data_IF_651418332317
#
_entry.id   IF_651418332317
#
_cell.length_a   1.000
_cell.length_b   1.000
_cell.length_c   1.000
_cell.angle_alpha   90.00
_cell.angle_beta   90.00
_cell.angle_gamma   90.00
#
_symmetry.space_group_name_H-M   'P 1'
#
loop_
_entity.id
_entity.type
_entity.pdbx_description
1 polymer ?
#
# COMPACT_ATOMS: atom_id res chain seq x y z
N UNK A 1 -0.64 22.79 10.80
CA UNK A 1 0.93 23.35 10.26
C UNK A 1 1.11 22.18 9.32
N UNK A 2 1.35 23.33 8.17
CA UNK A 2 1.63 22.42 6.47
C UNK A 2 2.94 21.69 6.91
N UNK A 3 3.20 20.38 7.32
CA UNK A 3 4.36 19.51 7.14
C UNK A 3 4.99 19.62 5.92
N UNK A 4 6.76 19.61 5.87
CA UNK A 4 6.91 19.67 5.02
C UNK A 4 6.46 19.08 3.12
N UNK A 5 6.64 19.37 2.52
CA UNK A 5 6.91 18.88 0.79
C UNK A 5 7.53 18.77 -0.11
N UNK A 6 8.24 18.03 -1.00
CA UNK A 6 8.98 17.70 -1.83
C UNK A 6 8.62 17.19 -2.79
N UNK A 7 9.55 17.58 -4.25
CA UNK A 7 9.18 16.08 -4.92
C UNK A 7 10.77 15.66 -5.25
N UNK A 8 10.98 14.17 -5.02
CA UNK A 8 12.12 13.75 -5.59
C UNK A 8 11.62 13.00 -7.14
N UNK A 9 12.94 13.36 -8.26
CA UNK A 9 12.65 12.38 -9.05
C UNK A 9 13.50 11.23 -9.20
N UNK A 10 12.93 10.59 -9.79
CA UNK A 10 13.12 8.76 -10.30
C UNK A 10 14.09 9.00 -11.80
N UNK A 11 15.13 7.43 -11.28
CA UNK A 11 15.90 7.45 -12.69
C UNK A 11 15.22 7.52 -14.10
N UNK A 12 14.21 7.68 -13.91
CA UNK A 12 13.14 7.15 -15.31
C UNK A 12 12.53 8.65 -15.43
N UNK A 13 12.80 9.66 -14.82
CA UNK A 13 12.37 11.09 -15.16
C UNK A 13 11.13 11.31 -14.39
N UNK A 14 10.00 10.58 -13.86
CA UNK A 14 8.76 10.82 -12.85
C UNK A 14 9.33 11.58 -11.56
N UNK A 15 8.05 12.79 -11.66
CA UNK A 15 8.48 13.22 -10.49
C UNK A 15 7.40 12.90 -8.98
N UNK A 16 8.15 12.13 -8.16
CA UNK A 16 7.65 11.43 -6.99
C UNK A 16 7.00 12.62 -5.92
N UNK A 17 5.87 12.73 -5.48
CA UNK A 17 5.57 13.81 -4.32
C UNK A 17 6.29 12.97 -3.00
N UNK A 18 6.89 13.82 -1.92
CA UNK A 18 7.16 13.18 -0.89
C UNK A 18 6.91 14.28 0.24
N UNK A 19 6.23 13.60 1.44
CA UNK A 19 5.80 14.59 2.41
C UNK A 19 6.15 14.38 3.97
N UNK A 20 5.23 15.10 4.94
CA UNK A 20 5.60 14.39 6.17
C UNK A 20 4.34 14.28 6.90
N UNK A 21 3.79 13.38 7.17
CA UNK A 21 2.70 13.57 7.88
C UNK A 21 3.27 13.49 9.44
N UNK A 22 3.98 13.66 9.77
CA UNK A 22 4.41 14.07 11.19
C UNK A 22 6.24 13.98 11.46
N UNK A 23 6.29 15.11 11.47
CA UNK A 23 7.30 15.63 11.95
C UNK A 23 8.09 15.23 12.89
N UNK A 24 9.93 16.03 13.18
CA UNK A 24 10.04 16.28 14.63
C UNK A 24 11.16 14.81 15.04
N UNK A 25 10.97 13.71 14.73
CA UNK A 25 11.38 12.25 15.48
C UNK A 25 12.99 12.06 14.89
N UNK A 26 13.69 11.53 15.45
CA UNK A 26 15.58 11.74 15.52
C UNK A 26 15.28 10.39 14.74
N UNK A 27 14.68 9.63 13.96
CA UNK A 27 14.16 8.48 13.91
C UNK A 27 13.30 8.87 12.28
N UNK A 28 13.29 7.79 11.31
CA UNK A 28 12.60 7.99 10.01
C UNK A 28 11.41 7.03 9.98
N UNK A 29 10.91 6.79 9.84
CA UNK A 29 9.66 5.85 9.16
C UNK A 29 9.12 6.35 7.74
N UNK A 30 9.22 5.55 6.59
CA UNK A 30 9.11 5.94 5.67
C UNK A 30 7.57 4.98 5.30
N UNK A 31 6.53 5.55 4.92
CA UNK A 31 5.23 4.97 4.30
C UNK A 31 5.01 5.08 2.94
N UNK A 32 4.66 4.09 2.56
CA UNK A 32 4.19 3.23 1.05
C UNK A 32 2.38 3.06 1.00
N UNK A 33 1.95 3.38 0.15
CA UNK A 33 0.47 3.23 0.25
C UNK A 33 0.34 1.44 -0.86
N UNK A 34 -0.93 1.60 -0.89
CA UNK A 34 -1.76 0.35 -1.90
C UNK A 34 -2.06 1.30 -2.87
N UNK A 35 -2.18 0.49 -3.79
CA UNK A 35 -2.96 0.82 -5.22
C UNK A 35 -4.09 1.74 -5.15
N UNK A 36 -4.17 2.47 -6.07
CA UNK A 36 -5.62 3.14 -6.05
C UNK A 36 -5.45 4.17 -4.46
N UNK A 37 -4.70 4.36 -4.08
CA UNK A 37 -4.71 5.06 -2.75
C UNK A 37 -4.01 6.11 -2.69
N UNK A 38 -3.55 7.17 -1.83
CA UNK A 38 -2.42 7.81 -1.94
C UNK A 38 -1.48 8.09 -0.47
N UNK A 39 -0.63 8.82 -0.12
CA UNK A 39 0.57 8.60 0.75
C UNK A 39 -0.50 8.93 2.55
N UNK A 40 -1.92 9.99 2.36
CA UNK A 40 -2.29 10.63 2.75
C UNK A 40 -3.37 9.24 3.87
N UNK A 41 -3.25 7.93 3.11
CA UNK A 41 -4.50 6.77 4.21
C UNK A 41 -3.56 7.00 5.43
N UNK A 42 -2.26 7.02 5.33
CA UNK A 42 -1.97 7.14 6.65
C UNK A 42 -2.11 7.87 7.94
N UNK A 43 -2.28 9.18 7.20
CA UNK A 43 -2.38 9.94 8.20
C UNK A 43 -3.02 10.49 9.47
N UNK A 44 -4.24 9.45 10.28
CA UNK A 44 -4.73 9.45 11.18
C UNK A 44 -4.00 8.01 11.89
N UNK A 45 -3.53 7.15 11.23
CA UNK A 45 -2.71 6.07 11.53
C UNK A 45 -1.22 6.27 11.98
N UNK A 46 -0.19 7.91 11.76
CA UNK A 46 0.93 7.83 11.82
C UNK A 46 0.76 8.91 13.02
N UNK A 47 -0.22 9.12 14.02
CA UNK A 47 -0.42 9.95 15.35
C UNK A 47 -0.03 9.15 16.48
N UNK A 48 -0.24 7.29 16.11
CA UNK A 48 -0.28 6.37 16.97
C UNK A 48 1.34 5.81 17.11
N UNK A 49 1.62 6.39 16.30
CA UNK A 49 3.69 5.56 16.63
C UNK A 49 4.00 6.64 17.08
N UNK A 50 5.37 5.81 17.96
CA UNK A 50 6.51 6.21 18.98
C UNK A 50 6.69 7.83 18.18
N UNK A 51 6.65 9.02 18.89
CA UNK A 51 7.31 10.36 18.94
C UNK A 51 9.01 10.30 18.51
N UNK A 52 9.89 9.25 18.99
CA UNK A 52 11.26 9.19 17.99
C UNK A 52 10.70 9.62 16.75
N UNK A 53 9.90 8.65 15.82
CA UNK A 53 10.04 8.85 14.34
C UNK A 53 9.33 10.18 13.58
N UNK A 54 9.84 10.73 12.98
CA UNK A 54 9.71 11.38 11.81
C UNK A 54 8.95 10.61 11.09
N UNK A 55 7.59 10.83 10.46
CA UNK A 55 7.16 9.97 9.71
C UNK A 55 6.71 10.67 8.25
N UNK A 56 7.18 9.77 6.89
CA UNK A 56 7.42 10.50 6.00
C UNK A 56 6.33 9.62 5.06
N UNK A 57 5.42 9.89 4.03
CA UNK A 57 5.32 9.42 2.85
C UNK A 57 5.41 9.85 1.09
N UNK A 58 5.07 8.88 0.75
CA UNK A 58 5.01 8.87 -0.69
C UNK A 58 3.29 9.13 -1.23
N UNK A 59 3.27 9.79 -2.53
CA UNK A 59 2.30 9.07 -3.17
C UNK A 59 3.42 8.48 -4.64
N UNK A 60 2.50 7.54 -5.17
CA UNK A 60 3.73 6.72 -6.38
C UNK A 60 3.47 7.36 -7.13
N UNK A 61 4.14 7.03 -8.71
CA UNK A 61 3.86 7.04 -10.30
C UNK A 61 2.50 7.23 -10.12
N UNK A 62 1.33 8.30 -10.87
CA UNK A 62 0.19 7.95 -11.10
C UNK A 62 -1.03 8.35 -10.10
N UNK A 63 -0.46 8.33 -8.79
CA UNK A 63 -1.17 8.74 -7.86
C UNK A 63 -1.24 9.64 -7.09
N UNK A 64 -2.18 10.13 -6.41
CA UNK A 64 -2.21 11.76 -5.47
C UNK A 64 -1.54 12.88 -6.56
N UNK A 65 -0.39 13.37 -5.99
CA UNK A 65 0.25 14.61 -6.72
C UNK A 65 1.33 14.19 -7.05
N UNK A 66 1.93 12.93 -7.29
CA UNK A 66 2.72 12.44 -8.11
C UNK A 66 2.87 12.59 -9.46
N UNK A 67 3.45 12.63 -10.39
CA UNK A 67 3.45 12.55 -12.05
C UNK A 67 3.03 11.24 -12.38
N UNK A 68 2.34 11.61 -13.82
CA UNK A 68 2.01 10.06 -14.41
C UNK A 68 3.09 9.85 -15.11
N UNK A 69 3.38 8.31 -16.00
CA UNK A 69 4.28 7.71 -16.03
C UNK A 69 4.03 6.90 -17.37
N UNK A 70 2.62 6.94 -18.27
CA UNK A 70 2.37 6.37 -19.20
C UNK A 70 1.79 5.13 -18.80
N UNK A 71 3.45 4.14 -20.06
CA UNK A 71 2.36 2.72 -19.06
C UNK A 71 3.65 1.77 -17.93
N UNK A 72 3.73 3.07 -17.49
CA UNK A 72 5.30 2.46 -16.34
C UNK A 72 4.53 2.35 -15.03
N UNK A 73 3.65 1.02 -14.89
CA UNK A 73 2.87 1.01 -13.35
C UNK A 73 2.52 -0.44 -12.79
N UNK A 74 4.40 -1.01 -13.26
CA UNK A 74 4.53 -2.12 -12.64
C UNK A 74 4.91 -1.98 -10.89
N UNK A 75 5.31 -3.32 -11.06
CA UNK A 75 5.84 -2.93 -8.91
C UNK A 75 6.79 -2.50 -9.14
N UNK A 76 7.97 -3.28 -10.16
CA UNK A 76 8.97 -2.97 -10.40
C UNK A 76 9.50 -1.09 -10.75
N UNK A 77 8.72 -0.48 -11.36
CA UNK A 77 8.50 0.81 -11.31
C UNK A 77 8.08 1.33 -10.53
N UNK A 78 7.76 1.05 -9.59
CA UNK A 78 7.42 1.80 -8.29
C UNK A 78 8.47 1.16 -7.29
N UNK A 79 8.87 0.19 -7.64
CA UNK A 79 10.40 0.17 -6.74
C UNK A 79 10.86 1.34 -6.61
N UNK A 80 11.15 1.74 -7.99
CA UNK A 80 12.23 2.89 -8.78
C UNK A 80 11.90 3.98 -7.82
N UNK A 81 10.74 4.36 -7.50
CA UNK A 81 9.66 5.67 -6.58
C UNK A 81 10.27 5.79 -5.23
N UNK A 82 10.28 4.72 -4.74
CA UNK A 82 10.72 3.82 -3.44
C UNK A 82 12.07 4.18 -3.06
N UNK A 83 13.32 4.04 -4.13
CA UNK A 83 14.35 4.24 -4.36
C UNK A 83 14.67 5.87 -4.45
N UNK A 84 14.26 6.56 -4.98
CA UNK A 84 14.32 7.78 -4.85
C UNK A 84 14.09 8.60 -3.66
N UNK A 85 12.88 8.37 -3.44
CA UNK A 85 12.92 8.20 -1.77
C UNK A 85 13.58 8.19 -0.67
N UNK A 86 13.97 6.85 -0.81
CA UNK A 86 15.19 6.37 0.14
C UNK A 86 16.50 7.17 0.13
N UNK A 87 16.86 7.17 -1.48
CA UNK A 87 18.22 8.29 -1.20
C UNK A 87 17.71 9.46 -1.03
N UNK A 88 16.96 10.24 -1.07
CA UNK A 88 16.48 11.68 -0.43
C UNK A 88 16.42 11.62 1.30
N UNK A 89 15.99 10.43 1.65
CA UNK A 89 16.50 10.16 3.08
C UNK A 89 17.88 10.16 3.47
N UNK A 90 18.33 9.53 2.96
CA UNK A 90 19.94 9.58 2.87
C UNK A 90 20.50 9.11 4.13
N UNK A 91 19.91 8.26 5.06
CA UNK A 91 20.18 7.91 6.37
C UNK A 91 19.21 6.35 6.68
N UNK A 92 19.95 5.57 7.54
CA UNK A 92 19.13 4.50 7.58
C UNK A 92 17.26 5.02 8.27
N UNK A 93 16.01 4.06 7.72
CA UNK A 93 14.84 4.40 7.87
C UNK A 93 14.13 2.86 7.58
N UNK A 94 13.30 2.97 8.64
CA UNK A 94 12.10 2.11 8.90
C UNK A 94 11.31 2.12 7.85
N UNK A 95 10.78 1.07 6.84
CA UNK A 95 9.89 1.08 6.07
C UNK A 95 8.82 0.33 6.32
N UNK A 96 7.28 1.10 5.91
CA UNK A 96 6.06 0.20 6.15
C UNK A 96 5.19 0.76 5.29
N UNK A 97 5.40 -0.92 4.48
CA UNK A 97 4.06 -0.89 2.99
C UNK A 97 3.13 -1.69 3.51
N UNK A 98 1.70 -1.08 2.44
CA UNK A 98 0.48 -1.68 2.49
C UNK A 98 0.31 -2.33 0.96
N UNK A 99 -0.34 -3.28 1.30
CA UNK A 99 -0.46 -3.82 -0.25
C UNK A 99 0.26 -3.79 -1.38
N UNK A 100 0.47 -3.03 -2.42
CA UNK A 100 1.43 -2.68 -3.50
C UNK A 100 2.61 -1.88 -2.55
N UNK A 101 2.06 -1.36 -1.64
CA UNK A 101 3.40 -0.74 -0.75
C UNK A 101 4.32 -1.59 -0.24
N UNK A 102 3.62 -2.82 0.16
CA UNK A 102 4.09 -3.84 1.06
C UNK A 102 5.17 -4.51 -0.02
N UNK A 103 4.74 -4.93 -1.18
CA UNK A 103 5.99 -5.35 -1.95
C UNK A 103 7.05 -4.36 -2.94
N UNK A 104 6.46 -3.02 -2.76
CA UNK A 104 7.72 -2.42 -2.99
C UNK A 104 8.58 -2.34 -2.10
N UNK A 105 8.37 -2.65 -0.71
CA UNK A 105 8.99 -2.71 0.51
C UNK A 105 9.63 -3.71 0.69
N UNK A 106 9.32 -4.73 0.50
CA UNK A 106 10.23 -6.26 0.22
C UNK A 106 11.40 -5.96 -0.97
N UNK A 107 10.79 -5.33 -1.91
CA UNK A 107 12.18 -5.73 -3.15
C UNK A 107 13.76 -3.95 -2.78
N UNK A 108 12.54 -3.19 -2.10
CA UNK A 108 13.68 -1.85 -1.30
C UNK A 108 14.53 -2.11 -0.42
N UNK A 109 14.29 -2.99 0.42
CA UNK A 109 14.68 -3.50 1.32
C UNK A 109 16.24 -4.70 0.72
N UNK A 110 16.17 -5.19 -0.40
CA UNK A 110 16.44 -6.41 -0.81
C UNK A 110 17.85 -5.33 -1.54
N UNK A 111 17.24 -4.37 -2.22
CA UNK A 111 17.91 -3.29 -3.11
C UNK A 111 18.68 -1.91 -2.68
N UNK A 112 18.21 -1.83 -1.51
CA UNK A 112 19.10 -1.03 -0.72
C UNK A 112 19.12 -1.54 0.95
N UNK A 113 19.98 -2.48 0.94
CA UNK A 113 20.13 -3.07 2.72
C UNK A 113 20.64 -2.15 3.49
N UNK A 114 21.39 -1.11 3.19
CA UNK A 114 22.37 -0.66 4.31
C UNK A 114 21.27 1.19 4.39
N UNK A 115 19.84 1.10 3.59
CA UNK A 115 18.94 2.10 4.17
C UNK A 115 18.09 1.58 5.05
N UNK A 116 17.68 0.60 4.47
CA UNK A 116 16.18 -0.03 5.48
C UNK A 116 16.97 -0.65 6.51
N UNK A 117 16.24 -0.25 7.88
CA UNK A 117 16.97 -0.90 8.73
C UNK A 117 16.04 -2.14 9.40
N UNK A 118 14.77 -1.49 9.31
CA UNK A 118 13.37 -2.82 9.62
C UNK A 118 12.09 -2.80 8.20
N UNK A 119 11.56 -3.56 8.15
CA UNK A 119 10.30 -3.59 7.35
C UNK A 119 9.25 -3.58 7.79
N UNK A 120 8.15 -3.23 7.56
CA UNK A 120 6.44 -3.96 8.34
C UNK A 120 5.69 -3.50 6.70
N UNK A 121 5.54 -4.87 6.70
CA UNK A 121 4.49 -5.00 5.43
C UNK A 121 2.75 -5.26 6.15
N UNK A 122 2.29 -4.50 5.82
CA UNK A 122 0.85 -4.94 5.81
C UNK A 122 -0.48 -5.45 4.86
N UNK A 123 -0.43 -6.77 4.46
CA UNK A 123 -0.99 -7.62 4.14
C UNK A 123 -0.81 -7.74 2.76
N UNK A 124 0.60 -7.68 2.89
CA UNK A 124 1.02 -8.48 1.31
C UNK A 124 0.33 -9.13 0.15
N UNK A 125 0.14 -8.77 -0.92
CA UNK A 125 -0.73 -10.02 -1.57
C UNK A 125 -0.05 -10.72 -2.25
N UNK A 126 0.23 -12.23 -2.02
CA UNK A 126 1.04 -13.16 -2.20
C UNK A 126 0.92 -13.21 -4.24
N UNK A 127 2.09 -14.34 -4.36
CA UNK A 127 2.49 -14.77 -5.59
C UNK A 127 1.03 -15.29 -6.33
N UNK A 128 1.03 -16.21 -5.50
CA UNK A 128 -1.32 -17.29 -5.14
C UNK A 128 -1.96 -16.41 -5.61
N UNK A 129 -2.32 -15.08 -4.77
CA UNK A 129 -2.99 -14.19 -4.78
C UNK A 129 -3.44 -13.60 -6.18
N UNK A 130 -2.06 -12.79 -6.80
CA UNK A 130 -2.43 -12.25 -7.96
C UNK A 130 -2.18 -12.55 -9.35
N UNK A 131 -1.58 -14.27 -9.38
CA UNK A 131 -1.72 -15.10 -10.02
C UNK A 131 -3.69 -15.56 -10.73
N UNK A 132 -4.68 -15.52 -9.15
CA UNK A 132 -5.31 -15.87 -9.24
C UNK A 132 -6.79 -14.76 -9.25
N UNK A 133 -6.34 -12.79 -9.45
CA UNK A 133 -6.63 -11.75 -9.10
C UNK A 133 -8.37 -12.02 -10.24
N UNK A 134 -8.65 -12.21 -11.05
CA UNK A 134 -9.66 -12.21 -11.97
C UNK A 134 -10.51 -13.36 -10.67
N UNK A 135 -10.37 -14.10 -10.24
CA UNK A 135 -11.77 -14.45 -9.80
C UNK A 135 -11.39 -14.55 -8.10
N UNK A 136 -10.84 -12.92 -7.79
CA UNK A 136 -10.78 -13.17 -6.19
C UNK A 136 -12.45 -11.95 -6.20
N UNK A 137 -12.88 -11.34 -5.17
CA UNK A 137 -13.81 -10.35 -4.80
C UNK A 137 -13.05 -8.87 -4.87
N UNK A 138 -11.96 -9.25 -5.08
CA UNK A 138 -11.19 -7.60 -5.19
C UNK A 138 -11.20 -7.27 -6.94
N UNK A 139 -11.40 -8.07 -8.03
CA UNK A 139 -11.34 -8.17 -9.35
C UNK A 139 -12.40 -6.95 -9.63
N UNK A 140 -13.69 -7.29 -9.40
CA UNK A 140 -14.80 -6.11 -9.65
C UNK A 140 -14.43 -4.73 -8.56
N UNK A 141 -14.35 -5.04 -7.65
CA UNK A 141 -13.36 -3.08 -7.55
C UNK A 141 -12.77 -2.46 -8.06
N UNK A 142 -11.28 -3.25 -8.39
CA UNK A 142 -10.65 -2.73 -9.56
C UNK A 142 -11.19 -2.22 -10.47
N UNK A 143 -11.84 -3.16 -11.50
CA UNK A 143 -12.99 -2.87 -12.51
C UNK A 143 -13.34 -1.33 -11.79
N UNK A 144 -14.43 -1.30 -11.27
CA UNK A 144 -14.53 -0.06 -10.64
C UNK A 144 -13.93 0.84 -10.03
N UNK A 145 -12.78 0.79 -9.95
CA UNK A 145 -11.65 2.11 -9.12
C UNK A 145 -11.44 2.49 -10.86
N UNK A 146 -11.24 1.26 -11.78
CA UNK A 146 -10.95 1.83 -13.21
C UNK A 146 -12.07 3.19 -13.81
N UNK A 147 -12.99 2.65 -13.98
CA UNK A 147 -14.10 3.20 -14.10
C UNK A 147 -14.39 4.82 -13.49
N UNK A 148 -13.71 5.00 -12.71
CA UNK A 148 -13.65 6.39 -11.86
C UNK A 148 -12.68 6.95 -11.53
N UNK A 149 -11.23 6.33 -12.12
CA UNK A 149 -10.15 6.63 -12.09
C UNK A 149 -10.10 8.08 -12.86
N UNK A 150 -9.42 9.08 -12.63
CA UNK A 150 -8.78 10.57 -13.80
C UNK A 150 -10.43 11.30 -13.95
N UNK A 151 -11.83 10.65 -13.39
CA UNK A 151 -12.56 11.47 -13.65
C UNK A 151 -12.60 13.32 -12.98
N UNK A 152 -11.61 13.68 -13.66
CA UNK A 152 -11.93 15.07 -13.05
C UNK A 152 -12.96 16.01 -13.80
N UNK A 153 -13.72 15.82 -14.40
CA UNK A 153 -14.74 16.27 -15.31
C UNK A 153 -16.20 16.03 -13.62
N UNK A 154 -15.73 15.11 -12.80
CA UNK A 154 -16.87 15.10 -11.54
C UNK A 154 -16.61 15.63 -10.56
N UNK A 155 -17.39 15.91 -9.23
CA UNK A 155 -17.33 16.47 -8.00
C UNK A 155 -16.41 14.77 -7.13
N UNK A 156 -15.59 14.77 -6.44
CA UNK A 156 -15.25 13.85 -5.31
C UNK A 156 -16.75 13.40 -4.91
N UNK A 157 -17.94 13.98 -4.61
CA UNK A 157 -19.10 13.66 -4.15
C UNK A 157 -19.55 12.33 -5.07
N UNK A 158 -19.79 13.39 -6.40
CA UNK A 158 -21.00 12.10 -7.23
C UNK A 158 -19.41 10.94 -7.58
N UNK A 159 -18.64 10.91 -7.58
CA UNK A 159 -17.44 9.96 -7.95
C UNK A 159 -17.55 8.65 -6.26
N UNK A 160 -17.34 9.35 -5.55
CA UNK A 160 -18.42 8.47 -4.16
C UNK A 160 -19.78 8.30 -4.02
N UNK A 161 -20.22 8.46 -4.61
CA UNK A 161 -21.97 8.44 -4.69
C UNK A 161 -21.75 6.85 -5.93
N UNK A 162 -21.47 7.55 -6.67
CA UNK A 162 -20.93 6.29 -8.24
C UNK A 162 -20.55 5.03 -7.48
N UNK A 163 -18.73 5.31 -7.45
CA UNK A 163 -18.19 4.34 -6.68
C UNK A 163 -19.18 3.53 -5.81
N UNK A 164 -19.85 3.96 -4.91
CA UNK A 164 -20.37 3.08 -3.86
C UNK A 164 -21.07 2.56 -4.41
N UNK A 165 -22.39 2.98 -5.50
CA UNK A 165 -22.95 2.02 -6.21
C UNK A 165 -23.06 0.65 -7.51
N UNK A 166 -21.37 0.50 -7.37
CA UNK A 166 -20.67 -0.09 -7.79
C UNK A 166 -21.10 -1.68 -7.27
N UNK A 167 -21.23 -2.34 -8.24
CA UNK A 167 -21.72 -3.98 -7.95
C UNK A 167 -20.42 -4.84 -7.55
N UNK A 168 -20.21 -5.41 -6.22
CA UNK A 168 -19.09 -6.30 -5.82
C UNK A 168 -19.63 -7.93 -6.32
N UNK A 169 -20.76 -8.70 -6.16
CA UNK A 169 -21.24 -9.29 -6.38
C UNK A 169 -22.83 -8.95 -6.59
N UNK A 170 -23.32 -10.02 -7.48
CA UNK A 170 -24.72 -10.71 -7.97
C UNK A 170 -25.04 -11.89 -7.26
N UNK A 171 -26.16 -12.35 -6.16
CA UNK A 171 -26.31 -13.41 -6.24
C UNK A 171 -27.26 -14.30 -7.33
N UNK A 172 -27.34 -15.33 -7.13
CA UNK A 172 -28.56 -16.25 -7.98
C UNK A 172 -30.06 -16.07 -8.06
N UNK A 173 -30.28 -14.73 -6.65
CA UNK A 173 -31.61 -14.49 -6.44
C UNK A 173 -31.84 -13.13 -6.83
N UNK A 174 -30.87 -12.84 -7.77
CA UNK A 174 -30.77 -11.23 -8.19
C UNK A 174 -30.81 -10.27 -7.20
N UNK A 175 -30.12 -10.10 -6.35
CA UNK A 175 -29.81 -9.43 -5.14
C UNK A 175 -28.21 -8.92 -5.50
N UNK A 176 -28.14 -7.64 -5.81
CA UNK A 176 -26.80 -7.08 -6.16
C UNK A 176 -26.06 -6.40 -4.54
N UNK A 177 -25.20 -7.02 -4.21
CA UNK A 177 -24.29 -6.29 -3.11
C UNK A 177 -23.30 -5.44 -3.99
N UNK A 178 -23.22 -4.21 -3.52
CA UNK A 178 -22.58 -3.11 -3.52
C UNK A 178 -21.59 -2.51 -2.69
N UNK A 179 -20.66 -2.16 -3.08
CA UNK A 179 -19.48 -1.17 -2.18
C UNK A 179 -19.75 -0.82 -1.24
N UNK A 180 -20.79 -0.13 -1.27
CA UNK A 180 -21.31 0.78 -0.16
C UNK A 180 -22.23 0.07 0.93
N UNK A 181 -22.60 -1.15 0.61
CA UNK A 181 -23.00 -2.25 1.69
C UNK A 181 -21.80 -2.81 2.46
N UNK A 182 -20.46 -2.72 2.19
CA UNK A 182 -19.41 -3.11 3.01
C UNK A 182 -18.01 -2.18 3.12
N UNK A 183 -18.33 -0.79 2.74
CA UNK A 183 -17.49 0.47 3.20
C UNK A 183 -18.15 1.74 3.54
N UNK A 184 -17.73 2.19 4.75
CA UNK A 184 -18.60 3.25 5.57
C UNK A 184 -18.27 4.68 4.11
N UNK A 185 -18.90 5.43 4.50
CA UNK A 185 -19.50 6.59 3.85
C UNK A 185 -17.44 7.41 3.91
N UNK A 186 -17.21 7.49 4.85
CA UNK A 186 -15.65 8.39 5.05
C UNK A 186 -14.72 7.28 4.26
N UNK A 187 -14.51 6.35 3.64
CA UNK A 187 -13.76 5.71 3.19
C UNK A 187 -14.27 5.39 2.15
N UNK A 188 -15.30 5.52 1.48
CA UNK A 188 -15.66 6.00 0.19
C UNK A 188 -15.59 7.09 -0.55
N UNK A 189 -15.28 8.26 0.63
CA UNK A 189 -15.57 9.99 -0.37
C UNK A 189 -13.47 9.94 -0.12
N UNK A 190 -12.81 9.45 1.01
CA UNK A 190 -11.81 9.03 0.84
C UNK A 190 -10.78 8.27 -0.77
N UNK A 191 -11.60 7.17 -0.48
CA UNK A 191 -11.23 6.16 -2.01
C UNK A 191 -11.56 7.63 -2.96
N UNK A 192 -12.77 8.00 -3.12
CA UNK A 192 -13.20 9.16 -4.64
C UNK A 192 -12.03 9.99 -4.50
N UNK A 193 -11.95 10.50 -3.69
CA UNK A 193 -10.73 11.67 -3.47
C UNK A 193 -9.49 11.15 -4.55
N UNK A 194 -9.10 9.82 -4.30
CA UNK A 194 -7.88 9.33 -4.32
C UNK A 194 -8.28 8.78 -6.20
N UNK A 195 -9.10 8.15 -6.58
CA UNK A 195 -9.45 8.30 -7.47
C UNK A 195 -9.73 9.50 -8.76
N UNK A 196 -10.27 10.36 -8.23
CA UNK A 196 -10.15 11.81 -8.85
C UNK A 196 -8.71 11.92 -9.17
N UNK A 197 -7.64 11.98 -8.66
CA UNK A 197 -5.89 12.11 -8.82
C UNK A 197 -5.74 11.31 -9.60
N UNK A 198 -6.10 10.25 -9.94
CA UNK A 198 -5.43 8.67 -10.28
C UNK A 198 -4.85 8.52 -11.72
N UNK A 199 -4.13 8.31 -12.40
CA UNK A 199 -4.20 8.07 -13.48
C UNK A 199 -4.54 6.65 -14.04
N UNK A 200 -5.99 6.97 -14.75
CA UNK A 200 -6.26 5.32 -15.32
C UNK A 200 -5.26 4.00 -15.91
N UNK A 201 -4.35 4.50 -16.37
CA UNK A 201 -3.28 3.88 -16.56
C UNK A 201 -2.84 2.64 -15.26
N UNK A 202 -2.83 3.23 -14.26
CA UNK A 202 -2.60 2.16 -12.86
C UNK A 202 -3.89 1.00 -12.99
N UNK A 203 -4.73 1.19 -12.93
CA UNK A 203 -5.30 0.50 -12.92
C UNK A 203 -5.74 -0.70 -14.18
N UNK A 204 -5.33 -0.58 -15.44
CA UNK A 204 -5.10 -1.15 -16.72
C UNK A 204 -3.77 -2.00 -15.96
N UNK A 205 -2.56 -1.54 -15.93
CA UNK A 205 -1.49 -2.71 -15.72
C UNK A 205 -2.03 -3.72 -14.97
N UNK A 206 -3.18 -3.42 -14.14
CA UNK A 206 -3.55 -4.62 -12.96
C UNK A 206 -4.64 -5.60 -13.68
N UNK A 207 -5.62 -5.06 -13.91
CA UNK A 207 -6.60 -5.52 -14.71
C UNK A 207 -5.95 -6.65 -16.39
N UNK A 208 -4.80 -6.10 -16.85
CA UNK A 208 -4.22 -6.97 -17.88
C UNK A 208 -3.45 -7.85 -17.18
N UNK A 209 -3.32 -8.09 -16.01
CA UNK A 209 -2.31 -8.78 -15.52
C UNK A 209 -0.43 -8.80 -15.85
N UNK A 210 -0.46 -7.45 -16.19
CA UNK A 210 1.25 -7.22 -16.58
C UNK A 210 1.69 -6.19 -14.96
N UNK A 211 1.03 -6.31 -13.83
CA UNK A 211 1.80 -5.55 -12.70
C UNK A 211 2.84 -6.15 -11.88
N UNK A 212 3.06 -7.76 -11.63
CA UNK A 212 3.74 -8.37 -11.34
C UNK A 212 4.85 -8.19 -12.31
N UNK A 213 4.71 -8.17 -14.27
CA UNK A 213 5.55 -8.69 -14.61
C UNK A 213 7.35 -8.00 -13.96
N UNK A 214 8.51 -9.07 -14.43
CA UNK A 214 9.64 -8.80 -13.77
C UNK A 214 9.98 -8.68 -12.17
N UNK A 215 8.78 -9.03 -11.12
CA UNK A 215 8.95 -8.78 -9.73
C UNK A 215 8.95 -10.22 -9.15
N UNK A 216 10.16 -10.84 -8.76
CA UNK A 216 10.37 -12.09 -7.98
C UNK A 216 10.18 -11.70 -6.93
N UNK A 217 9.37 -11.97 -6.09
CA UNK A 217 9.14 -12.00 -4.60
C UNK A 217 10.45 -12.32 -3.88
N UNK A 218 10.14 -13.73 -4.08
CA UNK A 218 11.65 -14.84 -3.57
C UNK A 218 12.71 -14.27 -3.58
N UNK A 219 12.91 -13.88 -4.36
CA UNK A 219 14.58 -13.30 -4.74
C UNK A 219 14.69 -12.38 -3.76
N UNK A 220 14.25 -11.44 -4.01
CA UNK A 220 13.95 -10.39 -2.90
C UNK A 220 14.07 -10.57 -1.45
N UNK A 221 13.13 -11.54 -1.00
CA UNK A 221 12.71 -11.78 0.46
C UNK A 221 14.19 -12.48 0.81
N UNK A 222 14.65 -13.40 0.26
CA UNK A 222 15.88 -13.84 0.32
C UNK A 222 17.72 -12.67 0.74
N UNK A 223 16.95 -11.71 -0.09
CA UNK A 223 17.81 -10.56 0.46
C UNK A 223 17.94 -9.72 1.21
N UNK A 224 16.65 -10.06 2.07
CA UNK A 224 16.59 -8.84 2.68
C UNK A 224 17.62 -9.07 3.89
N UNK A 225 18.27 -8.48 5.00
CA UNK A 225 18.86 -8.43 5.76
C UNK A 225 18.53 -7.78 7.34
N UNK A 226 17.11 -7.26 7.21
CA UNK A 226 16.95 -6.26 8.76
C UNK A 226 15.64 -7.44 8.89
N UNK A 227 15.29 -6.97 9.99
CA UNK A 227 13.96 -7.25 10.58
C UNK A 227 12.85 -7.06 9.80
N UNK A 228 11.74 -8.22 9.80
CA UNK A 228 11.00 -7.85 9.03
C UNK A 228 9.45 -8.38 10.01
N UNK A 229 8.59 -7.73 10.02
CA UNK A 229 7.39 -7.49 10.43
C UNK A 229 5.99 -7.87 9.44
N UNK A 230 5.14 -9.34 9.37
CA UNK A 230 4.28 -9.31 8.63
C UNK A 230 2.69 -9.04 9.45
N UNK A 231 1.74 -8.17 8.96
CA UNK A 231 0.49 -7.70 9.59
C UNK A 231 -0.56 -8.37 8.49
N UNK A 232 -0.88 -9.42 8.94
CA UNK A 232 -2.13 -10.11 8.13
C UNK A 232 -3.51 -9.79 8.61
N UNK A 233 -4.02 -9.73 7.50
CA UNK A 233 -5.69 -9.39 7.41
C UNK A 233 -6.31 -10.92 7.41
N UNK A 234 -7.60 -10.91 7.79
CA UNK A 234 -8.04 -12.84 7.42
C UNK A 234 -8.64 -12.61 6.29
N UNK A 235 -8.03 -13.44 4.93
CA UNK A 235 -9.19 -13.87 3.88
C UNK A 235 -9.88 -13.52 3.69
N UNK A 236 -11.16 -14.41 4.60
CA UNK A 236 -12.31 -14.47 5.08
C UNK A 236 -12.86 -12.81 4.78
N UNK A 237 -12.24 -11.96 5.10
CA UNK A 237 -12.82 -10.45 5.53
C UNK A 237 -11.77 -9.66 4.60
N UNK A 238 -11.14 -10.50 3.62
CA UNK A 238 -10.61 -9.25 2.26
C UNK A 238 -9.07 -9.38 2.65
N UNK A 239 -8.77 -10.06 3.59
CA UNK A 239 -7.09 -9.99 3.47
C UNK A 239 -6.30 -10.46 1.98
N UNK A 240 -5.20 -10.58 1.75
CA UNK A 240 -4.52 -10.65 0.48
C UNK A 240 -3.32 -11.82 0.56
N UNK A 241 -3.39 -12.04 1.71
CA UNK A 241 -2.41 -13.45 2.48
C UNK A 241 -2.65 -14.04 3.24
N UNK A 242 -2.93 -15.36 2.19
CA UNK A 242 -3.46 -16.79 3.21
C UNK A 242 -2.23 -17.27 4.03
N UNK A 243 -3.01 -17.90 4.64
CA UNK A 243 -1.97 -18.32 5.87
C UNK A 243 -0.56 -19.26 5.47
N UNK A 244 -1.11 -20.26 4.75
CA UNK A 244 0.27 -21.07 3.81
C UNK A 244 1.38 -20.45 3.47
N UNK A 245 0.58 -19.12 2.51
CA UNK A 245 2.06 -18.13 1.89
C UNK A 245 2.56 -17.00 2.88
N UNK A 246 2.01 -16.46 4.17
CA UNK A 246 2.49 -16.35 5.25
C UNK A 246 3.81 -16.73 5.51
N UNK A 247 3.85 -18.69 5.79
CA UNK A 247 4.38 -19.10 6.15
C UNK A 247 5.73 -19.41 5.40
N UNK A 248 5.01 -19.33 3.71
CA UNK A 248 6.14 -19.49 3.09
C UNK A 248 6.87 -18.07 2.51
N UNK A 249 6.74 -16.87 2.92
CA UNK A 249 7.42 -15.65 2.95
C UNK A 249 8.05 -15.89 3.91
N UNK A 250 7.85 -16.07 5.54
CA UNK A 250 9.16 -16.53 6.76
C UNK A 250 10.13 -16.92 6.53
N UNK A 251 9.56 -18.40 5.73
CA UNK A 251 10.70 -19.30 5.30
C UNK A 251 11.39 -18.42 4.93
N UNK A 252 11.62 -17.37 3.88
CA UNK A 252 12.73 -17.06 3.10
C UNK A 252 13.79 -15.66 3.84
N UNK A 253 13.08 -15.36 4.41
CA UNK A 253 13.32 -13.98 5.32
C UNK A 253 14.57 -14.94 6.55
N UNK A 254 15.32 -13.77 7.34
CA UNK A 254 16.50 -14.48 8.56
C UNK A 254 15.94 -14.14 9.48
N UNK A 255 14.78 -12.94 9.60
CA UNK A 255 14.23 -12.64 11.55
C UNK A 255 13.37 -12.03 10.66
N UNK A 256 11.75 -13.13 10.51
CA UNK A 256 10.52 -12.70 10.42
C UNK A 256 9.55 -12.91 11.16
N UNK A 257 8.49 -11.94 11.39
CA UNK A 257 7.75 -12.41 12.53
C UNK A 257 6.16 -11.55 11.51
N UNK A 258 5.41 -12.33 12.31
CA UNK A 258 3.66 -12.50 11.72
C UNK A 258 2.75 -12.13 12.71
N UNK A 259 1.99 -11.29 12.45
CA UNK A 259 0.77 -11.04 13.36
C UNK A 259 -0.83 -11.28 12.86
N UNK A 260 -1.50 -12.02 13.07
CA UNK A 260 -2.53 -12.21 12.62
C UNK A 260 -3.27 -11.24 12.86
N UNK A 261 -4.80 -10.66 12.68
CA UNK A 261 -5.76 -9.72 12.87
C UNK A 261 -7.48 -10.71 12.39
N UNK A 262 -7.69 -11.07 12.91
CA UNK A 262 -8.97 -12.46 12.69
C UNK A 262 -9.92 -11.62 12.04
N UNK A 263 -10.21 -10.26 13.19
CA UNK A 263 -11.22 -8.97 12.86
C UNK A 263 -11.16 -8.57 11.79
N UNK A 264 -10.23 -8.48 10.71
CA UNK A 264 -9.79 -7.65 10.01
C UNK A 264 -9.41 -8.25 8.69
N UNK A 265 -9.83 -7.23 7.16
CA UNK A 265 -9.40 -7.87 6.09
C UNK A 265 -8.15 -6.78 5.69
N UNK A 266 -8.29 -6.22 4.65
CA UNK A 266 -6.54 -5.76 3.78
C UNK A 266 -6.47 -4.63 4.99
N UNK A 267 -7.50 -3.85 4.87
CA UNK A 267 -6.85 -2.09 5.41
C UNK A 267 -6.95 -2.27 6.69
N UNK A 268 -5.94 -2.88 7.22
CA UNK A 268 -5.51 -2.80 8.88
C UNK A 268 -5.10 -1.62 9.84
N UNK A 269 -4.77 -0.75 9.15
CA UNK A 269 -3.97 1.00 9.54
C UNK A 269 -5.93 1.49 9.37
N UNK A 270 -6.77 1.29 9.01
CA UNK A 270 -8.34 1.56 8.83
C UNK A 270 -9.19 1.05 10.18
N UNK A 271 -9.04 -0.63 9.73
CA UNK A 271 -10.27 -1.42 10.18
C UNK A 271 -10.06 -1.27 11.82
N UNK A 272 -8.65 -1.69 11.77
CA UNK A 272 -7.98 -1.73 13.66
C UNK A 272 -6.58 -1.51 13.95
N UNK A 273 -6.48 0.11 13.79
CA UNK A 273 -5.29 1.24 13.38
C UNK A 273 -4.75 0.98 14.81
N UNK A 274 -5.83 1.17 15.99
CA UNK A 274 -4.91 0.50 17.38
C UNK A 274 -4.22 -0.54 17.61
N UNK A 275 -4.91 -1.21 17.18
CA UNK A 275 -4.36 -2.78 17.56
C UNK A 275 -3.00 -2.81 16.68
N UNK A 276 -3.34 -2.82 15.16
CA UNK A 276 -2.17 -2.78 14.48
C UNK A 276 -1.14 -1.66 14.92
N UNK A 277 -1.34 -0.90 15.65
CA UNK A 277 -0.28 0.29 16.00
C UNK A 277 0.86 -0.15 17.29
N UNK A 278 -0.54 -0.65 18.00
CA UNK A 278 0.31 -1.66 19.19
C UNK A 278 1.50 -2.36 18.67
N UNK A 279 1.08 -3.64 17.79
CA UNK A 279 1.87 -4.74 16.86
C UNK A 279 3.28 -3.95 16.49
N UNK A 280 3.18 -2.94 16.02
CA UNK A 280 3.91 -1.91 15.20
C UNK A 280 4.94 -1.23 16.16
N UNK A 281 4.58 -0.54 17.04
CA UNK A 281 4.87 -0.08 18.23
C UNK A 281 6.15 -1.06 19.03
N UNK A 282 5.55 -2.42 19.52
CA UNK A 282 6.32 -3.40 20.07
C UNK A 282 7.14 -4.04 19.03
N UNK A 283 7.28 -4.22 18.15
CA UNK A 283 8.27 -4.42 17.18
C UNK A 283 9.54 -3.50 17.07
N UNK A 284 8.68 -2.37 16.62
CA UNK A 284 9.73 -0.92 16.54
C UNK A 284 10.95 -0.92 17.82
N UNK A 285 10.25 -0.96 19.25
CA UNK A 285 11.27 -0.86 20.89
C UNK A 285 11.64 -2.48 20.66
N UNK A 286 11.64 -3.26 19.87
CA UNK A 286 12.37 -4.78 19.90
C UNK A 286 13.69 -4.42 19.09
N UNK A 287 13.67 -3.42 18.22
CA UNK A 287 15.13 -3.10 17.41
C UNK A 287 15.82 -2.36 18.05
N UNK A 288 15.66 -1.48 19.45
CA UNK A 288 16.58 -0.69 19.98
C UNK A 288 18.00 -1.60 20.55
#
# INVERSE_FOLDING_TARGET
MSGNSAHVETVDGVRIHMFDLRPGGSETLLMLHGVGRAGRTFSSYATLFPNRFSIRAIDFRGHGQSGRAGDRYRVVDYVEDAIAAAEAIGKPFVVYGHSLGALVSIALAARRPKLVSAVILEDPPSPGYWHQLQTTNYFPTFQAMRRWAGRNDLSVADISAEFGNEPLKTFSDGRILKISDVRDSVSLRFTARCLHDLDPAVMEAILEGQWPKNYDMDAYLRDIQCPLLILRGDVAKGGMLPDTDAVGLLKQVKDGLCVDFPTAGHLLHWQVRAEASMQVSAFLESLS
#
